data_IF_796421630617
#
_entry.id   IF_796421630617
#
_cell.length_a   1.000
_cell.length_b   1.000
_cell.length_c   1.000
_cell.angle_alpha   90.00
_cell.angle_beta   90.00
_cell.angle_gamma   90.00
#
_symmetry.space_group_name_H-M   'P 1'
#
loop_
_entity.id
_entity.type
_entity.pdbx_description
1 polymer ?
#
# COMPACT_ATOMS: atom_id res chain seq x y z
N UNK A 1 -9.18 -24.03 -12.42
CA UNK A 1 -8.65 -22.89 -13.08
C UNK A 1 -9.27 -21.67 -11.64
N UNK A 2 -10.40 -21.97 -11.06
CA UNK A 2 -10.97 -21.40 -9.86
C UNK A 2 -9.91 -21.57 -8.39
N UNK A 3 -9.37 -22.24 -8.44
CA UNK A 3 -8.61 -22.58 -7.45
C UNK A 3 -7.05 -21.78 -7.33
N UNK A 4 -6.50 -21.50 -8.55
CA UNK A 4 -5.34 -20.97 -8.85
C UNK A 4 -5.91 -19.21 -7.98
N UNK A 5 -6.84 -18.43 -8.74
CA UNK A 5 -7.20 -17.35 -8.17
C UNK A 5 -7.57 -17.26 -7.23
N UNK A 6 -8.10 -18.23 -5.95
CA UNK A 6 -8.45 -18.16 -5.08
C UNK A 6 -7.44 -18.50 -3.72
N UNK A 7 -6.51 -19.06 -4.21
CA UNK A 7 -5.43 -19.30 -3.87
C UNK A 7 -4.03 -17.90 -4.12
N UNK A 8 -4.34 -17.02 -4.76
CA UNK A 8 -3.52 -15.99 -4.93
C UNK A 8 -4.11 -15.40 -4.09
N UNK A 9 -5.51 -14.88 -4.04
CA UNK A 9 -6.38 -13.67 -3.50
C UNK A 9 -6.16 -14.37 -1.67
N UNK A 10 -6.54 -15.10 -1.23
CA UNK A 10 -6.16 -15.63 0.45
C UNK A 10 -4.56 -15.53 0.35
N UNK A 11 -3.66 -15.76 -0.29
CA UNK A 11 -2.04 -15.55 0.02
C UNK A 11 -2.08 -13.94 0.06
N UNK A 12 -2.24 -13.24 -0.65
CA UNK A 12 -2.23 -11.85 -0.87
C UNK A 12 -3.26 -11.55 0.27
N UNK A 13 -4.31 -11.92 0.81
CA UNK A 13 -5.07 -11.20 1.92
C UNK A 13 -4.22 -11.28 2.90
N UNK A 14 -3.88 -12.58 3.34
CA UNK A 14 -3.06 -12.97 3.89
C UNK A 14 -2.19 -12.29 4.38
N UNK A 15 -1.09 -12.24 3.89
CA UNK A 15 0.06 -11.05 4.14
C UNK A 15 -0.20 -10.01 4.47
N UNK A 16 -1.33 -9.52 4.22
CA UNK A 16 -1.86 -8.05 4.69
C UNK A 16 -2.33 -7.82 6.07
N UNK A 17 -3.19 -8.90 6.50
CA UNK A 17 -3.81 -9.50 7.81
C UNK A 17 -2.18 -9.78 8.49
N UNK A 18 -1.62 -10.88 8.17
CA UNK A 18 -0.61 -11.12 9.53
C UNK A 18 0.45 -10.19 9.49
N UNK A 19 0.64 -9.38 8.54
CA UNK A 19 1.59 -7.95 8.44
C UNK A 19 1.61 -7.27 9.65
N UNK A 20 -0.44 -7.11 9.28
CA UNK A 20 -1.22 -5.71 9.81
C UNK A 20 -0.97 -6.26 11.56
N UNK A 21 -1.69 -7.46 11.94
CA UNK A 21 -1.08 -7.80 13.21
C UNK A 21 0.20 -7.82 13.71
N UNK A 22 1.25 -8.60 12.69
CA UNK A 22 2.59 -8.37 13.68
C UNK A 22 3.04 -7.19 13.96
N UNK A 23 2.87 -5.88 13.04
CA UNK A 23 3.58 -4.97 13.25
C UNK A 23 2.42 -3.88 14.37
N UNK A 24 1.25 -4.55 14.31
CA UNK A 24 0.62 -3.48 15.32
C UNK A 24 0.92 -4.23 17.00
N UNK A 25 1.27 -5.53 17.23
CA UNK A 25 1.72 -6.29 18.07
C UNK A 25 3.08 -5.57 18.84
N UNK A 26 4.17 -5.39 17.45
CA UNK A 26 5.18 -4.91 18.10
C UNK A 26 5.19 -3.44 18.38
N UNK A 27 4.26 -2.66 17.77
CA UNK A 27 4.27 -1.16 18.13
C UNK A 27 3.15 -0.89 19.52
N UNK A 28 2.54 -2.33 20.18
CA UNK A 28 2.08 -2.23 21.31
C UNK A 28 2.65 -2.96 22.47
N UNK A 29 3.75 -3.62 22.18
CA UNK A 29 4.71 -4.23 22.91
C UNK A 29 6.10 -2.98 23.24
N UNK A 30 6.06 -2.15 22.31
CA UNK A 30 7.34 -1.05 22.24
C UNK A 30 6.66 -0.01 22.95
N UNK A 31 5.39 0.30 23.23
CA UNK A 31 4.19 1.35 23.79
C UNK A 31 4.43 1.03 25.35
N UNK A 32 4.26 -0.67 25.86
CA UNK A 32 4.13 -0.76 26.78
C UNK A 32 5.92 -0.77 27.75
N UNK A 33 6.47 -1.14 27.04
CA UNK A 33 8.00 -1.19 27.53
C UNK A 33 8.23 0.15 27.57
N UNK A 34 8.29 1.07 27.03
CA UNK A 34 8.74 2.70 27.07
C UNK A 34 10.02 2.75 27.15
N UNK A 35 10.87 2.60 26.65
CA UNK A 35 12.49 2.21 26.39
C UNK A 35 12.67 3.03 24.52
N UNK A 36 11.72 3.39 23.97
CA UNK A 36 11.72 3.64 22.66
C UNK A 36 10.86 5.21 22.46
N UNK A 37 10.91 6.46 21.37
CA UNK A 37 10.53 7.37 21.75
C UNK A 37 9.16 6.94 20.94
N UNK A 38 7.94 7.59 20.62
CA UNK A 38 7.22 7.24 20.45
C UNK A 38 6.99 7.99 18.89
N UNK A 39 7.74 8.22 18.21
CA UNK A 39 7.59 9.02 16.68
C UNK A 39 8.30 8.18 16.13
N UNK A 40 9.37 7.67 16.88
CA UNK A 40 10.15 5.84 15.97
C UNK A 40 9.15 5.07 15.89
N UNK A 41 8.36 4.57 17.13
CA UNK A 41 7.47 3.54 17.16
C UNK A 41 6.56 3.65 16.17
N UNK A 42 6.06 4.69 15.84
CA UNK A 42 4.66 5.18 14.90
C UNK A 42 5.72 5.03 13.60
N UNK A 43 6.57 5.90 13.56
CA UNK A 43 7.36 5.61 11.85
C UNK A 43 7.95 4.11 11.38
N UNK A 44 7.96 2.58 12.45
CA UNK A 44 8.06 1.97 12.65
C UNK A 44 7.04 0.74 12.21
N UNK A 45 6.39 1.30 12.96
CA UNK A 45 4.71 0.97 12.52
C UNK A 45 3.95 1.39 11.09
N UNK A 46 4.13 2.30 10.79
CA UNK A 46 4.10 2.53 9.44
C UNK A 46 4.56 2.06 8.70
N UNK A 47 5.62 2.21 7.87
CA UNK A 47 6.75 1.16 7.43
C UNK A 47 6.57 0.04 7.51
N UNK A 48 6.75 -0.83 8.60
CA UNK A 48 5.98 -2.08 8.57
C UNK A 48 4.57 -2.56 7.83
N UNK A 49 3.33 -1.29 8.39
CA UNK A 49 1.81 -2.11 7.23
C UNK A 49 2.59 -1.53 5.99
N UNK A 50 3.18 -0.39 5.63
CA UNK A 50 2.86 0.28 4.07
C UNK A 50 3.68 -1.10 3.63
N UNK A 51 4.77 -1.98 3.96
CA UNK A 51 5.23 -3.00 3.15
C UNK A 51 4.32 -4.00 3.44
N UNK A 52 3.77 -4.59 4.25
CA UNK A 52 2.78 -5.73 4.14
C UNK A 52 1.52 -5.22 3.38
N UNK A 53 1.33 -3.88 2.77
CA UNK A 53 -0.19 -3.74 2.10
C UNK A 53 0.59 -3.56 0.92
N UNK A 54 1.68 -3.27 -0.04
CA UNK A 54 2.87 -3.30 -1.07
C UNK A 54 2.46 -4.56 -1.19
N UNK A 55 3.14 -5.80 -0.53
CA UNK A 55 3.35 -7.01 -1.10
C UNK A 55 2.07 -7.82 -1.25
N UNK A 56 1.28 -7.64 0.09
CA UNK A 56 -0.31 -8.05 -0.55
C UNK A 56 -1.07 -7.93 -1.88
N UNK A 57 -0.99 -6.18 -1.93
CA UNK A 57 -1.76 -5.79 -2.93
C UNK A 57 -0.88 -6.34 -4.74
N UNK A 58 0.02 -6.63 -4.78
CA UNK A 58 1.25 -7.12 -5.78
C UNK A 58 0.07 -8.85 -5.94
N UNK A 59 -0.01 -9.68 -5.04
CA UNK A 59 -0.75 -10.53 -4.97
C UNK A 59 -2.04 -10.43 -5.32
N UNK A 60 -2.87 -9.43 -5.00
CA UNK A 60 -3.99 -9.11 -5.12
C UNK A 60 -4.70 -8.75 -6.39
N UNK A 61 -3.49 -7.68 -6.99
CA UNK A 61 -3.24 -7.45 -8.34
C UNK A 61 -3.32 -8.53 -9.25
N UNK A 62 -2.35 -9.38 -9.07
CA UNK A 62 -1.93 -10.72 -10.12
C UNK A 62 -3.51 -12.07 -9.99
N UNK A 63 -4.12 -11.54 -9.02
CA UNK A 63 -5.14 -12.30 -9.03
C UNK A 63 -6.40 -11.67 -9.67
N UNK A 64 -6.53 -10.45 -9.62
CA UNK A 64 -7.39 -9.35 -10.16
C UNK A 64 -7.12 -9.35 -12.39
N UNK A 65 -5.99 -9.95 -12.28
CA UNK A 65 -5.29 -10.10 -13.67
C UNK A 65 -6.09 -11.65 -14.37
N UNK A 66 -5.66 -12.66 -13.41
CA UNK A 66 -6.43 -14.00 -13.68
C UNK A 66 -7.37 -14.12 -13.61
N UNK A 67 -8.46 -13.72 -13.14
CA UNK A 67 -9.90 -13.65 -13.18
C UNK A 67 -10.41 -12.92 -14.40
N UNK A 68 -9.69 -11.79 -14.45
CA UNK A 68 -10.18 -11.09 -16.19
C UNK A 68 -9.76 -12.06 -16.91
N UNK A 69 -8.43 -13.19 -17.60
CA UNK A 69 -8.16 -13.58 -18.06
C UNK A 69 -9.08 -14.69 -18.57
N UNK A 70 -9.24 -15.26 -17.40
CA UNK A 70 -9.65 -16.97 -17.48
C UNK A 70 -11.17 -17.23 -17.30
N UNK A 71 -12.41 -15.96 -17.35
CA UNK A 71 -13.37 -16.66 -17.08
C UNK A 71 -14.36 -16.26 -18.74
N UNK A 72 -15.00 -16.94 -19.20
CA UNK A 72 -15.76 -16.66 -20.40
C UNK A 72 -16.30 -15.51 -20.61
N UNK A 73 -15.90 -14.19 -21.12
CA UNK A 73 -16.17 -12.97 -21.02
C UNK A 73 -18.01 -12.63 -20.96
N UNK A 74 -18.62 -12.90 -20.17
CA UNK A 74 -19.65 -12.72 -20.15
C UNK A 74 -19.98 -10.76 -19.68
N UNK A 75 -20.55 -9.86 -20.63
CA UNK A 75 -20.54 -8.62 -20.13
C UNK A 75 -21.05 -7.88 -18.91
N UNK A 76 -22.00 -8.57 -18.61
CA UNK A 76 -22.72 -8.90 -16.84
C UNK A 76 -21.76 -8.83 -15.87
N UNK A 77 -20.93 -10.42 -16.21
CA UNK A 77 -20.32 -10.42 -14.90
C UNK A 77 -18.13 -9.72 -14.79
N UNK A 78 -18.64 -9.03 -16.11
CA UNK A 78 -17.56 -8.05 -16.40
C UNK A 78 -17.39 -6.92 -15.17
N UNK A 79 -19.13 -6.89 -16.17
CA UNK A 79 -18.82 -5.29 -15.11
C UNK A 79 -19.58 -4.87 -13.55
N UNK A 80 -19.68 -6.63 -12.97
CA UNK A 80 -19.92 -6.78 -11.54
C UNK A 80 -18.04 -6.63 -11.03
N UNK A 81 -17.48 -7.45 -11.80
CA UNK A 81 -16.05 -7.46 -11.64
C UNK A 81 -15.36 -5.47 -11.71
N UNK A 82 -15.62 -5.55 -12.61
CA UNK A 82 -15.08 -3.76 -12.61
C UNK A 82 -15.72 -2.60 -11.97
N UNK A 83 -16.90 -2.83 -10.99
CA UNK A 83 -17.30 -2.21 -10.49
C UNK A 83 -16.95 -2.38 -8.75
N UNK A 84 -16.44 -3.70 -8.60
CA UNK A 84 -15.83 -4.24 -7.19
C UNK A 84 -14.16 -3.50 -6.79
N UNK A 85 -13.28 -3.60 -8.53
CA UNK A 85 -12.44 -3.14 -8.27
C UNK A 85 -12.22 -1.50 -8.81
N UNK A 86 -13.23 -1.04 -9.14
CA UNK A 86 -13.06 0.58 -9.05
C UNK A 86 -13.81 1.13 -7.90
N UNK A 87 -14.82 0.56 -7.16
CA UNK A 87 -14.89 0.66 -5.46
C UNK A 87 -13.12 0.52 -4.82
N UNK A 88 -12.86 -0.82 -5.00
CA UNK A 88 -11.50 -0.68 -3.90
C UNK A 88 -10.84 0.17 -4.35
N UNK A 89 -10.07 0.88 -5.89
CA UNK A 89 -9.47 1.76 -6.66
C UNK A 89 -9.76 3.01 -5.63
N UNK A 90 -10.63 3.51 -5.27
CA UNK A 90 -11.41 4.57 -5.18
C UNK A 90 -11.39 4.77 -3.50
N UNK A 91 -11.65 3.77 -3.19
CA UNK A 91 -11.71 3.70 -1.41
C UNK A 91 -9.84 3.40 -0.78
N UNK A 92 -9.10 3.00 -1.49
CA UNK A 92 -8.04 3.10 -1.11
C UNK A 92 -7.25 4.41 -2.03
N UNK A 93 -7.43 5.16 -2.54
CA UNK A 93 -6.83 6.19 -2.82
C UNK A 93 -7.67 7.45 -1.93
N UNK A 94 -8.99 7.60 -1.31
CA UNK A 94 -9.53 8.39 -0.94
C UNK A 94 -8.98 8.14 0.41
N UNK A 95 -8.70 7.19 0.82
CA UNK A 95 -8.02 7.02 2.29
C UNK A 95 -6.27 7.16 2.19
N UNK A 96 -5.62 6.77 1.36
CA UNK A 96 -4.20 7.35 1.05
C UNK A 96 -4.15 9.12 1.24
N UNK A 97 -5.28 9.48 0.62
CA UNK A 97 -5.46 10.85 0.37
C UNK A 97 -5.86 11.65 2.11
N UNK A 98 -6.89 10.84 2.56
CA UNK A 98 -6.79 11.62 3.85
C UNK A 98 -5.57 11.29 4.83
N UNK A 99 -5.30 10.26 4.83
CA UNK A 99 -3.93 10.06 5.58
C UNK A 99 -2.64 11.10 5.76
N UNK A 100 -2.16 11.51 3.94
CA UNK A 100 -0.93 11.94 3.61
C UNK A 100 -1.16 13.42 3.52
N UNK A 101 -3.06 13.93 3.65
CA UNK A 101 -2.98 15.38 3.63
C UNK A 101 -2.97 15.97 1.73
N UNK A 102 -2.29 15.07 0.94
CA UNK A 102 -1.57 15.41 -0.01
C UNK A 102 -2.06 14.38 -1.03
N UNK A 103 -2.36 14.89 -2.52
CA UNK A 103 -2.44 14.16 -3.24
C UNK A 103 -1.37 13.37 -4.02
N UNK A 104 -1.64 12.11 -4.23
CA UNK A 104 -0.28 10.88 -4.21
C UNK A 104 0.82 11.36 -5.43
N UNK A 105 0.31 12.10 -6.31
CA UNK A 105 0.67 12.81 -7.92
C UNK A 105 1.87 14.20 -7.06
N UNK A 106 1.56 14.62 -5.70
CA UNK A 106 2.12 15.81 -5.42
C UNK A 106 4.09 15.66 -4.62
N UNK A 107 4.37 14.18 -4.85
CA UNK A 107 6.12 13.74 -4.64
C UNK A 107 6.80 14.96 -5.11
N UNK A 108 6.94 15.38 -3.84
CA UNK A 108 8.26 16.42 -4.15
C UNK A 108 8.83 17.08 -4.74
N UNK A 109 8.79 18.75 -4.96
CA UNK A 109 9.48 18.99 -6.39
C UNK A 109 11.00 18.93 -5.87
N UNK A 110 11.92 18.46 -6.25
CA UNK A 110 13.28 18.45 -6.46
C UNK A 110 14.05 19.42 -5.77
N UNK A 111 14.37 19.27 -4.70
CA UNK A 111 15.66 20.35 -4.35
C UNK A 111 16.20 21.08 -5.42
N UNK A 112 15.95 22.25 -5.99
CA UNK A 112 16.53 23.03 -6.60
C UNK A 112 17.95 23.36 -5.53
N UNK A 113 19.12 22.61 -5.84
CA UNK A 113 20.50 22.93 -5.32
C UNK A 113 20.55 24.53 -5.69
N UNK A 114 20.65 25.55 -4.68
CA UNK A 114 20.94 26.69 -4.59
C UNK A 114 22.29 26.98 -5.42
N UNK A 115 22.19 27.67 -6.45
CA UNK A 115 23.43 28.23 -7.55
C UNK A 115 24.68 28.76 -5.90
N UNK A 116 25.54 28.23 -5.72
CA UNK A 116 26.60 29.29 -4.88
C UNK A 116 27.75 29.96 -6.19
N UNK A 117 26.92 30.87 -5.79
CA UNK A 117 28.43 32.20 -6.33
C UNK A 117 29.32 32.00 -5.72
N UNK A 118 30.32 31.41 -6.77
CA UNK A 118 31.88 31.59 -6.14
C UNK A 118 32.67 32.42 -7.64
N UNK A 119 31.97 33.51 -7.29
CA UNK A 119 32.94 34.70 -7.93
C UNK A 119 33.81 35.11 -6.21
N UNK A 120 34.84 34.03 -6.00
CA UNK A 120 35.65 35.45 -5.52
C UNK A 120 37.11 34.51 -5.40
N UNK A 121 38.34 35.25 -5.93
CA UNK A 121 39.63 35.03 -6.16
C UNK A 121 40.24 34.55 -7.39
N UNK A 122 40.67 35.25 -8.22
CA UNK A 122 41.54 35.05 -9.52
C UNK A 122 42.26 36.72 -9.47
#
# INVERSE_FOLDING_TARGET
MHLATSAVEIVGTAIIVVGAFGTLTAFLIGLVGGTTCRATLVADFRSGLGRSILLGLEFLVAADIINTVAVEPTIESLLVLAGIVLIRTFLSFSLEVEIDGRWPWQKGQPNKGTPYDADQKG
#
